data_IF_463692554245
#
_entry.id   IF_463692554245
#
_cell.length_a   1.000
_cell.length_b   1.000
_cell.length_c   1.000
_cell.angle_alpha   90.00
_cell.angle_beta   90.00
_cell.angle_gamma   90.00
#
_symmetry.space_group_name_H-M   'P 1'
#
loop_
_entity.id
_entity.type
_entity.pdbx_description
1 polymer ?
#
# COMPACT_ATOMS: atom_id res chain seq x y z
N UNK A 1 -2.26 12.85 -15.10
CA UNK A 1 -1.50 14.24 -15.26
C UNK A 1 -0.91 14.40 -13.99
N UNK A 2 0.13 15.39 -14.70
CA UNK A 2 0.75 16.54 -13.91
C UNK A 2 0.27 17.23 -13.10
N UNK A 3 -0.80 17.94 -13.30
CA UNK A 3 -2.04 18.64 -12.52
C UNK A 3 -2.28 18.01 -11.55
N UNK A 4 -2.86 17.01 -11.78
CA UNK A 4 -3.69 16.19 -11.07
C UNK A 4 -2.90 15.49 -9.64
N UNK A 5 -1.35 15.16 -9.65
CA UNK A 5 -0.27 15.24 -8.60
C UNK A 5 -0.24 16.57 -8.21
N UNK A 6 -0.24 17.35 -8.80
CA UNK A 6 0.43 18.95 -8.07
C UNK A 6 -1.07 19.36 -6.86
N UNK A 7 -2.38 19.26 -7.37
CA UNK A 7 -3.61 19.58 -7.05
C UNK A 7 -3.21 18.60 -5.94
N UNK A 8 -2.96 17.18 -5.69
CA UNK A 8 -2.99 16.06 -4.61
C UNK A 8 -2.22 16.85 -3.88
N UNK A 9 -0.71 17.22 -3.60
CA UNK A 9 0.07 17.66 -3.01
C UNK A 9 -0.22 18.96 -2.34
N UNK A 10 -1.16 19.96 -3.02
CA UNK A 10 -1.74 20.76 -2.87
C UNK A 10 -2.87 20.72 -1.43
N UNK A 11 -3.77 19.53 -1.75
CA UNK A 11 -4.96 19.30 -1.34
C UNK A 11 -4.10 18.24 0.15
N UNK A 12 -2.86 17.69 -0.05
CA UNK A 12 -2.50 17.84 1.59
C UNK A 12 -1.44 18.62 2.47
N UNK A 13 -1.55 19.47 2.06
CA UNK A 13 -0.55 20.89 2.52
C UNK A 13 -1.89 21.38 3.03
N UNK A 14 -2.93 21.50 2.42
CA UNK A 14 -4.18 22.10 3.32
C UNK A 14 -4.63 20.97 4.39
N UNK A 15 -4.72 19.91 4.13
CA UNK A 15 -4.96 18.86 5.23
C UNK A 15 -4.38 18.65 6.18
N UNK A 16 -2.75 18.94 6.12
CA UNK A 16 -1.47 18.94 7.04
C UNK A 16 -1.64 19.79 8.01
N UNK A 17 -2.09 21.00 7.28
CA UNK A 17 -2.35 22.46 7.86
C UNK A 17 -3.53 22.26 9.43
N UNK A 18 -4.37 21.26 8.29
CA UNK A 18 -5.75 21.30 9.28
C UNK A 18 -5.37 19.79 9.90
N UNK A 19 -4.93 19.13 10.23
CA UNK A 19 -4.42 18.10 11.59
C UNK A 19 -4.62 17.09 10.77
N UNK A 20 -4.87 16.88 9.25
CA UNK A 20 -4.60 15.70 8.98
C UNK A 20 -3.29 15.28 8.23
N UNK A 21 -2.39 14.53 8.60
CA UNK A 21 -1.07 13.99 8.54
C UNK A 21 -1.50 12.82 7.74
N UNK A 22 -0.92 13.01 6.53
CA UNK A 22 -0.86 11.67 5.62
C UNK A 22 -1.75 11.04 4.80
N UNK A 23 -2.55 11.83 4.33
CA UNK A 23 -3.33 11.69 3.04
C UNK A 23 -2.62 11.96 2.10
N UNK A 24 -2.90 10.81 1.00
CA UNK A 24 -2.61 10.86 -0.42
C UNK A 24 -3.98 10.14 -1.05
N UNK A 25 -4.35 10.96 -2.10
CA UNK A 25 -5.08 10.40 -2.89
C UNK A 25 -4.94 9.64 -4.18
N UNK A 26 -5.12 8.90 -4.26
CA UNK A 26 -4.89 7.87 -5.55
C UNK A 26 -6.16 7.36 -6.71
N UNK A 27 -6.16 8.24 -7.20
CA UNK A 27 -7.41 7.93 -8.56
C UNK A 27 -6.69 7.12 -9.43
N UNK A 28 -5.91 6.16 -9.63
CA UNK A 28 -5.73 4.79 -10.84
C UNK A 28 -4.68 5.56 -11.27
N UNK A 29 -3.53 6.30 -10.87
CA UNK A 29 -2.00 7.03 -11.79
C UNK A 29 -1.36 6.41 -10.73
N UNK A 30 -0.29 5.52 -11.11
CA UNK A 30 0.95 5.45 -11.13
C UNK A 30 1.54 6.30 -10.14
N UNK A 31 2.22 6.19 -9.08
CA UNK A 31 3.38 7.26 -8.42
C UNK A 31 4.23 7.51 -8.91
N UNK A 32 5.56 8.18 -9.63
CA UNK A 32 6.40 8.30 -10.16
C UNK A 32 7.63 7.91 -8.87
N UNK A 33 8.40 7.12 -9.03
CA UNK A 33 9.42 7.29 -8.16
C UNK A 33 10.21 8.75 -7.32
N UNK A 34 10.09 9.56 -8.35
CA UNK A 34 10.39 11.13 -8.30
C UNK A 34 9.68 11.41 -6.91
N UNK A 35 8.26 11.33 -7.42
CA UNK A 35 7.35 11.99 -6.76
C UNK A 35 6.69 10.43 -5.30
N UNK A 36 7.25 9.94 -4.98
CA UNK A 36 7.28 8.85 -4.03
C UNK A 36 8.08 9.39 -2.91
N UNK A 37 9.84 9.64 -3.70
CA UNK A 37 11.05 10.66 -2.60
C UNK A 37 10.44 11.98 -2.09
N UNK A 38 9.87 12.52 -3.30
CA UNK A 38 9.29 13.27 -2.66
C UNK A 38 8.28 13.37 -1.07
N UNK A 39 7.64 12.73 -1.23
CA UNK A 39 6.50 12.78 -0.06
C UNK A 39 7.12 11.91 0.97
N UNK A 40 8.00 11.14 0.93
CA UNK A 40 9.33 10.43 2.10
C UNK A 40 9.72 11.82 2.77
N UNK A 41 9.92 12.60 1.95
CA UNK A 41 10.72 13.75 2.98
C UNK A 41 10.05 14.50 3.47
N UNK A 42 8.35 14.57 3.49
CA UNK A 42 7.43 15.55 4.26
C UNK A 42 6.72 14.23 5.32
N UNK A 43 6.84 12.68 4.89
CA UNK A 43 6.03 11.91 6.23
C UNK A 43 6.65 10.59 5.45
N UNK A 44 6.41 9.48 6.99
CA UNK A 44 6.70 8.23 6.57
C UNK A 44 5.73 7.54 6.59
N UNK A 45 4.54 8.32 6.72
CA UNK A 45 3.02 7.87 6.62
C UNK A 45 2.22 8.03 5.75
N UNK A 46 1.35 7.30 5.08
CA UNK A 46 0.91 7.70 3.93
C UNK A 46 -0.97 6.81 3.93
N UNK A 47 -2.11 7.35 3.60
CA UNK A 47 -3.11 7.08 3.89
C UNK A 47 -3.59 7.16 2.08
N UNK A 48 -4.06 5.30 1.52
CA UNK A 48 -4.17 6.16 0.00
C UNK A 48 -5.52 6.08 0.26
N UNK A 49 -6.56 6.82 -0.90
CA UNK A 49 -7.84 6.64 -0.84
C UNK A 49 -8.34 6.15 -2.36
N UNK A 50 -9.05 5.04 -1.96
CA UNK A 50 -9.48 4.47 -2.84
C UNK A 50 -10.95 4.34 -3.21
N UNK A 51 -11.18 4.95 -4.76
CA UNK A 51 -13.08 4.55 -4.94
C UNK A 51 -13.34 3.06 -5.05
N UNK A 52 -14.67 2.95 -4.91
CA UNK A 52 -15.37 1.56 -4.90
C UNK A 52 -14.91 0.37 -5.66
N UNK A 53 -14.15 0.70 -6.68
CA UNK A 53 -14.22 -0.22 -7.98
C UNK A 53 -13.50 -0.75 -7.36
N UNK A 54 -13.70 -2.40 -7.07
CA UNK A 54 -12.76 -3.30 -6.61
C UNK A 54 -11.81 -3.99 -7.79
N UNK A 55 -12.20 -3.69 -9.02
CA UNK A 55 -11.26 -4.46 -10.29
C UNK A 55 -10.03 -3.20 -9.92
N UNK A 56 -10.26 -1.94 -10.32
CA UNK A 56 -9.46 -1.07 -10.29
C UNK A 56 -8.60 -0.66 -9.24
N UNK A 57 -9.15 -1.05 -8.10
CA UNK A 57 -8.04 -1.38 -6.35
C UNK A 57 -7.16 -2.18 -6.73
N UNK A 58 -7.23 -3.37 -7.80
CA UNK A 58 -6.60 -4.93 -7.44
C UNK A 58 -5.01 -4.83 -8.80
N UNK A 59 -6.11 -3.62 -9.56
CA UNK A 59 -4.82 -3.50 -11.05
C UNK A 59 -3.54 -2.08 -9.74
N UNK A 60 -4.14 -1.77 -8.92
CA UNK A 60 -3.49 -0.40 -7.99
C UNK A 60 -2.62 -0.86 -7.20
N UNK A 61 -2.38 -1.91 -6.93
CA UNK A 61 -2.08 -2.55 -5.56
C UNK A 61 -0.31 -2.84 -6.30
N UNK A 62 0.41 -3.25 -7.30
CA UNK A 62 1.05 -2.99 -7.58
C UNK A 62 1.98 -1.91 -7.60
N UNK A 63 1.37 -0.76 -7.52
CA UNK A 63 2.20 0.71 -7.54
C UNK A 63 2.30 0.81 -6.19
N UNK A 64 1.46 0.48 -5.46
CA UNK A 64 1.58 0.53 -3.49
C UNK A 64 3.08 -0.02 -3.25
N UNK A 65 3.20 -0.87 -3.97
CA UNK A 65 4.74 -1.57 -3.52
C UNK A 65 6.15 -1.04 -3.83
N UNK A 66 5.84 0.26 -4.54
CA UNK A 66 7.21 1.20 -4.78
C UNK A 66 7.23 2.14 -3.01
N UNK A 67 6.05 1.93 -2.96
CA UNK A 67 6.02 2.99 -1.58
C UNK A 67 6.30 2.05 -0.29
N UNK A 68 6.29 0.75 -0.11
CA UNK A 68 6.88 -0.28 0.89
C UNK A 68 8.18 -0.38 0.77
N UNK A 69 8.59 -0.27 -0.15
CA UNK A 69 10.10 -0.53 -0.76
C UNK A 69 11.09 0.83 -0.55
N UNK A 70 10.29 1.95 -0.66
CA UNK A 70 11.06 3.22 0.23
C UNK A 70 10.89 3.28 1.44
N UNK A 71 10.17 2.41 2.67
CA UNK A 71 10.46 2.39 3.69
C UNK A 71 9.06 3.07 4.35
N UNK A 72 7.91 3.20 3.74
CA UNK A 72 7.04 4.30 4.50
C UNK A 72 5.23 2.97 4.26
N UNK A 73 4.98 3.56 5.96
CA UNK A 73 3.82 2.80 6.36
C UNK A 73 2.59 3.42 5.79
N UNK A 74 1.75 2.25 5.26
CA UNK A 74 1.28 2.34 4.01
C UNK A 74 -0.31 2.05 4.71
N UNK A 75 -1.44 2.80 4.49
CA UNK A 75 -3.03 2.96 5.34
C UNK A 75 -3.63 2.90 3.74
N UNK A 76 -4.95 2.37 3.90
CA UNK A 76 -5.46 2.32 2.85
C UNK A 76 -6.87 2.18 3.03
N UNK A 77 -7.91 3.69 2.62
CA UNK A 77 -9.03 3.80 3.02
C UNK A 77 -10.08 3.58 1.86
N UNK A 78 -11.49 2.93 1.56
CA UNK A 78 -11.87 3.21 0.51
C UNK A 78 -12.99 3.80 0.71
N UNK A 79 -13.59 5.01 -0.12
CA UNK A 79 -14.40 5.95 -0.49
C UNK A 79 -15.78 4.69 -0.72
N UNK A 80 -16.41 5.75 0.04
CA UNK A 80 -18.05 5.36 -0.31
C UNK A 80 -18.21 5.01 -1.53
N UNK A 81 -19.35 3.97 -2.18
CA UNK A 81 -19.24 3.66 -3.43
C UNK A 81 -20.21 4.87 -4.07
N UNK A 82 -19.40 5.24 -5.70
CA UNK A 82 -19.94 6.53 -5.97
C UNK A 82 -19.09 7.83 -5.74
N UNK A 83 -18.22 7.76 -4.79
CA UNK A 83 -17.65 8.90 -4.24
C UNK A 83 -15.84 8.78 -5.23
N UNK A 84 -15.76 9.46 -5.63
CA UNK A 84 -14.35 9.82 -5.93
C UNK A 84 -13.87 10.67 -4.57
N UNK A 85 -12.31 10.96 -4.58
CA UNK A 85 -12.04 11.53 -3.23
C UNK A 85 -12.10 12.87 -3.55
N UNK A 86 -12.15 13.46 -5.22
CA UNK A 86 -12.44 15.27 -5.29
C UNK A 86 -14.18 15.53 -4.61
N UNK A 87 -15.08 14.56 -4.86
CA UNK A 87 -16.16 14.55 -4.44
C UNK A 87 -16.45 14.72 -3.15
N UNK A 88 -15.63 13.53 -2.38
CA UNK A 88 -16.25 13.50 -0.97
C UNK A 88 -15.53 14.69 -0.23
N UNK A 89 -14.31 15.09 -0.73
CA UNK A 89 -13.48 16.12 -0.54
C UNK A 89 -14.31 17.29 -0.46
N UNK A 90 -15.52 17.88 -1.53
CA UNK A 90 -16.65 18.76 -1.67
C UNK A 90 -17.95 18.79 -1.18
N UNK A 91 -18.07 17.65 -0.73
CA UNK A 91 -19.24 16.69 0.44
C UNK A 91 -19.16 17.40 1.53
N UNK A 92 -17.73 17.11 2.23
CA UNK A 92 -17.55 17.17 3.85
C UNK A 92 -16.58 18.27 4.28
N UNK A 93 -16.59 18.88 5.37
CA UNK A 93 -15.46 19.42 5.95
C UNK A 93 -14.14 19.01 6.29
N UNK A 94 -12.98 18.90 6.40
CA UNK A 94 -11.75 19.09 6.66
C UNK A 94 -11.93 17.64 7.75
N UNK A 95 -12.94 18.05 9.23
CA UNK A 95 -13.17 17.61 10.22
C UNK A 95 -13.75 16.30 10.15
N UNK A 96 -15.25 16.16 9.48
CA UNK A 96 -15.53 15.35 8.64
C UNK A 96 -14.85 13.96 8.33
N UNK A 97 -13.83 14.91 6.74
CA UNK A 97 -12.77 13.81 6.01
C UNK A 97 -12.31 13.15 7.10
N UNK A 98 -11.40 14.03 8.18
CA UNK A 98 -10.29 13.59 9.02
C UNK A 98 -11.12 11.97 9.43
N UNK A 99 -12.22 12.07 10.16
CA UNK A 99 -12.67 11.10 10.74
C UNK A 99 -12.82 10.29 10.08
N UNK A 100 -13.87 10.38 8.76
CA UNK A 100 -13.92 8.99 7.96
C UNK A 100 -12.68 8.35 8.06
N UNK A 101 -11.33 9.08 7.11
CA UNK A 101 -10.09 8.26 7.50
C UNK A 101 -9.65 7.49 8.02
N UNK A 102 -9.71 7.94 9.86
CA UNK A 102 -9.42 7.79 10.93
C UNK A 102 -10.51 6.42 11.07
N UNK A 103 -11.89 6.44 11.02
CA UNK A 103 -13.02 5.50 11.29
C UNK A 103 -12.56 4.29 10.41
N UNK A 104 -12.09 4.45 9.28
CA UNK A 104 -12.32 3.66 7.72
C UNK A 104 -11.01 3.05 7.29
N UNK A 105 -9.73 3.59 7.82
CA UNK A 105 -8.47 2.96 7.26
C UNK A 105 -8.04 1.93 7.78
N UNK A 106 -7.31 1.35 6.99
CA UNK A 106 -6.99 -0.24 7.31
C UNK A 106 -5.32 -0.31 6.75
N UNK A 107 -4.64 -1.35 7.51
CA UNK A 107 -3.37 -1.09 6.97
C UNK A 107 -3.47 -1.55 5.95
N UNK A 108 -2.16 -1.53 4.64
CA UNK A 108 -2.10 -2.04 3.30
C UNK A 108 -2.33 -3.88 3.70
N UNK A 109 -1.08 -3.97 4.04
CA UNK A 109 -1.34 -5.60 3.98
C UNK A 109 -2.07 -6.12 4.39
N UNK A 110 -2.73 -6.24 5.73
CA UNK A 110 -4.05 -6.24 6.50
C UNK A 110 -4.60 -6.19 5.12
N UNK A 111 -5.46 -5.07 3.98
CA UNK A 111 -6.24 -4.85 3.17
C UNK A 111 -6.10 -5.88 2.26
N UNK A 112 -4.69 -5.99 1.88
CA UNK A 112 -4.47 -6.57 0.56
C UNK A 112 -4.82 -8.21 0.82
N UNK A 113 -4.29 -8.70 2.22
CA UNK A 113 -4.81 -10.04 2.28
C UNK A 113 -6.16 -10.39 1.99
N UNK A 114 -6.63 -9.71 3.33
CA UNK A 114 -8.22 -9.60 3.44
C UNK A 114 -9.04 -9.49 1.75
N UNK A 115 -8.57 -9.03 0.49
CA UNK A 115 -9.02 -8.48 -0.61
C UNK A 115 -8.67 -10.01 -1.44
N UNK A 116 -7.82 -10.58 -1.18
CA UNK A 116 -6.66 -11.39 -2.36
C UNK A 116 -7.63 -13.07 -1.51
N UNK A 117 -7.76 -13.01 -0.13
CA UNK A 117 -8.34 -14.13 0.40
C UNK A 117 -9.92 -14.13 -0.34
N UNK A 118 -10.74 -13.14 -0.37
CA UNK A 118 -11.78 -13.08 -0.87
C UNK A 118 -12.39 -13.56 -2.11
N UNK A 119 -11.03 -13.14 -3.00
CA UNK A 119 -11.25 -13.57 -4.38
C UNK A 119 -10.69 -15.09 -4.20
N UNK A 120 -9.79 -15.24 -3.78
CA UNK A 120 -9.22 -16.90 -3.70
C UNK A 120 -10.35 -17.75 -3.39
N UNK A 121 -10.67 -17.67 -2.45
CA UNK A 121 -12.11 -18.43 -1.65
C UNK A 121 -11.43 -19.64 -1.41
N UNK A 122 -11.85 -21.24 -2.15
CA UNK A 122 -11.51 -22.06 -1.59
C UNK A 122 -10.08 -23.09 -2.66
N UNK A 123 -10.15 -22.31 -3.50
CA UNK A 123 -9.20 -22.36 -4.37
C UNK A 123 -7.70 -22.52 -4.19
N UNK A 124 -6.83 -24.22 -3.90
CA UNK A 124 -5.40 -24.08 -3.51
C UNK A 124 -4.55 -23.38 -4.41
N UNK A 125 -5.04 -23.14 -5.49
CA UNK A 125 -4.14 -22.54 -7.06
C UNK A 125 -3.75 -21.07 -6.38
N UNK A 126 -5.48 -20.79 -6.66
CA UNK A 126 -5.37 -19.07 -6.12
C UNK A 126 -4.94 -18.40 -4.31
N UNK A 127 -4.64 -19.48 -3.86
CA UNK A 127 -4.39 -19.33 -2.45
C UNK A 127 -2.62 -19.03 -2.47
N UNK A 128 -2.13 -19.76 -3.14
CA UNK A 128 -0.87 -20.05 -3.12
C UNK A 128 0.01 -18.95 -4.08
N UNK A 129 -0.94 -18.55 -4.72
CA UNK A 129 -0.60 -17.32 -5.85
C UNK A 129 -0.58 -16.36 -4.81
N UNK A 130 -1.33 -16.13 -3.83
CA UNK A 130 -1.59 -15.32 -2.78
C UNK A 130 -1.14 -14.80 -1.63
N UNK A 131 -0.49 -16.35 -1.62
CA UNK A 131 0.53 -16.20 -0.66
C UNK A 131 1.76 -15.57 -1.13
N UNK A 132 2.34 -16.16 -2.47
CA UNK A 132 3.58 -15.56 -3.31
C UNK A 132 3.58 -14.28 -3.35
N UNK A 133 1.94 -13.49 -3.67
CA UNK A 133 2.04 -11.64 -3.86
C UNK A 133 2.25 -11.69 -2.56
N UNK A 134 1.96 -11.78 -1.49
CA UNK A 134 2.17 -11.16 -0.25
C UNK A 134 3.57 -11.31 0.42
N UNK A 135 3.85 -12.39 0.13
CA UNK A 135 5.44 -12.70 0.66
C UNK A 135 6.32 -11.64 -0.28
N UNK A 136 6.00 -11.76 -1.71
CA UNK A 136 6.47 -10.16 -2.50
C UNK A 136 6.65 -8.91 -2.22
N UNK A 137 5.03 -8.51 -1.77
CA UNK A 137 5.23 -7.44 -0.98
C UNK A 137 5.99 -7.38 0.38
N UNK A 138 6.23 -8.19 1.37
CA UNK A 138 6.73 -7.65 2.60
C UNK A 138 8.49 -8.27 2.38
N UNK A 139 8.97 -8.74 1.18
CA UNK A 139 10.35 -9.26 0.76
C UNK A 139 11.06 -7.62 0.91
N UNK A 140 10.28 -6.91 0.10
CA UNK A 140 10.85 -5.09 -0.15
C UNK A 140 10.75 -4.17 0.86
N UNK A 141 10.24 -4.56 2.02
CA UNK A 141 10.23 -3.56 3.09
C UNK A 141 11.49 -3.57 3.62
N UNK A 142 12.20 -2.41 4.05
CA UNK A 142 13.65 -2.68 3.92
C UNK A 142 13.87 -2.55 5.63
N UNK A 143 13.03 -2.08 6.17
CA UNK A 143 12.95 -2.82 8.07
C UNK A 143 12.60 -4.41 8.44
N UNK A 144 13.61 -5.13 8.79
CA UNK A 144 13.45 -6.33 9.55
C UNK A 144 12.18 -6.71 10.39
N UNK A 145 11.91 -5.29 11.56
CA UNK A 145 11.15 -5.59 12.60
C UNK A 145 9.64 -5.20 11.53
N UNK A 146 9.44 -4.56 10.95
CA UNK A 146 8.66 -4.64 10.13
C UNK A 146 8.05 -5.86 9.19
N UNK A 147 8.79 -6.12 9.03
CA UNK A 147 8.98 -7.56 8.20
C UNK A 147 8.22 -8.29 8.92
N UNK A 148 8.83 -8.65 10.19
CA UNK A 148 8.27 -9.82 11.03
C UNK A 148 6.98 -9.88 11.63
N UNK A 149 6.52 -8.05 12.04
CA UNK A 149 5.39 -8.15 11.84
C UNK A 149 4.17 -8.45 11.32
N UNK A 150 4.66 -7.84 9.93
CA UNK A 150 3.89 -8.52 8.70
C UNK A 150 3.41 -9.79 8.85
N UNK A 151 4.50 -10.54 8.75
CA UNK A 151 4.66 -11.84 8.81
C UNK A 151 3.90 -12.96 9.79
N UNK A 152 3.79 -12.54 11.06
CA UNK A 152 3.15 -12.72 12.09
C UNK A 152 1.72 -12.74 11.43
N UNK A 153 1.37 -11.75 11.28
CA UNK A 153 -0.33 -11.20 10.93
C UNK A 153 -0.57 -11.56 9.63
N UNK A 154 0.04 -12.18 8.53
CA UNK A 154 -0.36 -12.62 7.44
C UNK A 154 -0.71 -14.31 7.82
N UNK A 155 0.60 -14.61 8.89
CA UNK A 155 0.93 -16.29 9.60
C UNK A 155 -0.79 -16.77 10.19
N UNK A 156 -1.43 -15.37 10.90
CA UNK A 156 -2.17 -15.73 11.70
C UNK A 156 -3.83 -15.16 10.64
N UNK A 157 -3.55 -14.90 9.64
CA UNK A 157 -4.79 -14.46 8.83
C UNK A 157 -4.83 -15.79 8.06
N UNK A 158 -3.69 -16.09 7.02
CA UNK A 158 -3.77 -16.87 6.38
C UNK A 158 -3.83 -18.70 6.71
N UNK A 159 -3.71 -18.37 8.34
CA UNK A 159 -3.55 -19.99 9.13
C UNK A 159 -2.40 -20.78 8.64
N UNK A 160 -1.19 -20.24 8.19
CA UNK A 160 0.11 -21.12 7.74
C UNK A 160 0.84 -20.44 9.12
N UNK A 161 2.13 -21.69 9.32
CA UNK A 161 3.24 -21.34 9.90
C UNK A 161 3.78 -19.93 9.41
N UNK A 162 4.35 -19.05 10.29
CA UNK A 162 5.20 -18.54 10.20
C UNK A 162 6.59 -18.21 9.49
N UNK A 163 7.37 -19.58 10.06
CA UNK A 163 8.48 -19.83 9.72
C UNK A 163 8.81 -20.44 8.26
N UNK A 164 7.36 -21.27 7.68
CA UNK A 164 7.08 -20.86 5.69
C UNK A 164 7.19 -19.57 5.64
N UNK A 165 6.64 -18.53 5.89
CA UNK A 165 6.77 -17.38 5.55
C UNK A 165 8.04 -16.94 5.91
N UNK A 166 8.78 -16.66 6.79
CA UNK A 166 10.14 -16.36 7.03
C UNK A 166 11.01 -16.76 5.97
N UNK A 167 10.81 -18.10 5.82
CA UNK A 167 11.54 -18.91 4.54
C UNK A 167 11.47 -18.14 3.44
N UNK A 168 9.96 -17.92 2.69
CA UNK A 168 10.12 -17.67 1.34
C UNK A 168 10.32 -15.87 1.41
N UNK A 169 10.09 -15.51 2.60
CA UNK A 169 11.06 -13.81 2.36
C UNK A 169 12.21 -14.12 2.23
N UNK A 170 12.87 -14.47 3.18
CA UNK A 170 14.25 -14.65 2.95
C UNK A 170 14.94 -14.82 1.40
N UNK A 171 14.13 -16.37 0.84
CA UNK A 171 14.60 -16.39 -0.43
C UNK A 171 14.33 -15.23 -1.58
N UNK A 172 13.45 -14.59 -1.46
CA UNK A 172 12.91 -13.18 -2.14
C UNK A 172 13.93 -11.98 -1.78
N UNK A 173 14.28 -12.05 -0.98
CA UNK A 173 15.33 -10.95 -0.71
C UNK A 173 16.49 -11.22 -0.81
N UNK A 174 17.05 -12.64 -0.81
CA UNK A 174 17.95 -12.94 -1.53
C UNK A 174 18.42 -12.78 -3.01
N UNK A 175 17.04 -13.12 -3.63
CA UNK A 175 17.36 -13.55 -5.25
C UNK A 175 17.40 -11.98 -5.93
N UNK A 176 16.75 -11.04 -4.78
CA UNK A 176 16.84 -9.43 -5.18
C UNK A 176 17.93 -8.78 -4.63
N UNK A 177 18.73 -9.45 -4.05
CA UNK A 177 20.16 -8.82 -4.16
C UNK A 177 21.02 -9.47 -4.48
N UNK A 178 20.73 -10.32 -5.37
CA UNK A 178 22.00 -10.98 -6.61
C UNK A 178 21.75 -10.23 -7.86
N UNK A 179 20.26 -10.22 -7.66
CA UNK A 179 19.77 -9.33 -9.73
C UNK A 179 20.53 -7.50 -9.33
N UNK A 180 19.96 -7.14 -8.37
CA UNK A 180 20.88 -5.44 -7.99
C UNK A 180 22.23 -6.19 -8.00
N UNK A 181 23.20 -7.13 -7.51
CA UNK A 181 24.59 -6.88 -7.68
C UNK A 181 25.21 -7.43 -9.40
N UNK A 182 24.16 -8.23 -9.87
CA UNK A 182 24.76 -8.55 -11.40
C UNK A 182 24.45 -7.25 -12.35
N UNK A 183 23.34 -6.49 -11.84
CA UNK A 183 22.84 -5.02 -12.51
C UNK A 183 23.74 -4.19 -12.26
N UNK A 184 24.81 -3.86 -11.15
CA UNK A 184 25.96 -2.49 -11.10
C UNK A 184 27.15 -3.69 -11.77
N UNK A 185 27.26 -4.67 -12.08
CA UNK A 185 29.02 -5.43 -12.54
C UNK A 185 28.46 -5.12 -14.00
N UNK A 186 27.15 -4.61 -14.88
CA UNK A 186 26.93 -4.57 -16.19
C UNK A 186 27.36 -3.27 -16.33
N UNK A 187 26.96 -2.10 -15.28
CA UNK A 187 27.46 -0.77 -15.50
C UNK A 187 28.66 -0.46 -15.44
#
# INVERSE_FOLDING_TARGET
SVSRGLGDVYKRQSMHQSGVENVVASSGTALTPGQIKLIHRFTNNITVLYDGDVAGIKASLRGIDMLLEEGMNIKVCLLPDGEDPDSFARKHNATEFQKFIQDNETDFIRFKTNLLLEDAGKDPIKRAELIGNLVQSISIIPEAIVRDVYIKECSQLLRIEDKLLVSEVAKRRETQAEKQAEQRNRE
#
